data_IF_002942182401
#
_entry.id   IF_002942182401
#
_cell.length_a   1.000
_cell.length_b   1.000
_cell.length_c   1.000
_cell.angle_alpha   90.00
_cell.angle_beta   90.00
_cell.angle_gamma   90.00
#
_symmetry.space_group_name_H-M   'P 1'
#
loop_
_entity.id
_entity.type
_entity.pdbx_description
1 polymer ?
#
# COMPACT_ATOMS: atom_id res chain seq x y z
N UNK A 1 -15.08 17.82 5.83
CA UNK A 1 -15.61 16.42 5.70
C UNK A 1 -16.68 16.42 4.18
N UNK A 2 -15.94 15.68 3.56
CA UNK A 2 -17.05 15.57 2.16
C UNK A 2 -18.18 14.34 2.16
N UNK A 3 -19.08 13.87 1.33
CA UNK A 3 -20.14 12.97 1.91
C UNK A 3 -19.56 12.09 1.31
N UNK A 4 -20.40 10.80 2.30
CA UNK A 4 -19.92 9.24 1.98
C UNK A 4 -20.34 8.49 0.79
N UNK A 5 -20.38 9.72 -0.25
CA UNK A 5 -20.61 9.02 -1.94
C UNK A 5 -20.48 10.01 -2.69
N UNK A 6 -18.73 10.77 -2.17
CA UNK A 6 -18.00 11.74 -3.30
C UNK A 6 -17.42 10.88 -4.32
N UNK A 7 -17.14 9.55 -4.21
CA UNK A 7 -16.37 8.58 -5.14
C UNK A 7 -14.73 8.18 -4.57
N UNK A 8 -14.73 8.50 -3.19
CA UNK A 8 -13.16 8.72 -3.04
C UNK A 8 -12.81 7.56 -2.90
N UNK A 9 -13.62 6.38 -1.99
CA UNK A 9 -13.07 4.94 -1.77
C UNK A 9 -12.67 4.24 -3.47
N UNK A 10 -13.79 5.12 -4.53
CA UNK A 10 -13.86 4.09 -5.94
C UNK A 10 -12.57 4.65 -6.34
N UNK A 11 -11.95 6.03 -6.36
CA UNK A 11 -10.35 6.44 -7.11
C UNK A 11 -8.83 5.48 -6.21
N UNK A 12 -9.54 4.93 -4.69
CA UNK A 12 -8.43 3.94 -4.30
C UNK A 12 -8.43 2.50 -4.99
N UNK A 13 -10.06 2.20 -5.02
CA UNK A 13 -10.34 1.10 -5.71
C UNK A 13 -9.99 0.77 -7.17
N UNK A 14 -10.10 2.22 -7.78
CA UNK A 14 -8.99 2.26 -9.36
C UNK A 14 -7.93 1.68 -9.19
N UNK A 15 -7.11 2.81 -8.22
CA UNK A 15 -5.52 2.68 -8.26
C UNK A 15 -5.38 1.49 -7.93
N UNK A 16 -5.95 0.94 -6.80
CA UNK A 16 -5.78 -0.54 -6.14
C UNK A 16 -5.85 -1.98 -7.38
N UNK A 17 -7.30 -1.14 -8.43
CA UNK A 17 -6.92 -2.23 -9.26
C UNK A 17 -6.25 -2.10 -10.76
N UNK A 18 -6.05 -1.08 -10.74
CA UNK A 18 -4.85 -0.54 -11.78
C UNK A 18 -3.54 -1.34 -11.30
N UNK A 19 -2.92 -1.26 -9.87
CA UNK A 19 -1.76 -1.60 -9.56
C UNK A 19 -2.03 -3.41 -9.68
N UNK A 20 -2.77 -4.23 -9.11
CA UNK A 20 -3.08 -5.66 -9.71
C UNK A 20 -3.07 -5.99 -10.30
N UNK A 21 -3.49 -4.66 -11.63
CA UNK A 21 -3.84 -5.36 -12.76
C UNK A 21 -2.69 -5.11 -13.61
N UNK A 22 -1.77 -4.43 -13.59
CA UNK A 22 -0.27 -4.29 -14.17
C UNK A 22 0.51 -5.85 -13.03
N UNK A 23 0.95 -5.72 -12.25
CA UNK A 23 0.96 -6.71 -11.75
C UNK A 23 1.09 -8.21 -11.90
N UNK A 24 -0.23 -8.28 -12.04
CA UNK A 24 -0.91 -10.00 -12.03
C UNK A 24 -1.30 -10.13 -13.78
N UNK A 25 -1.43 -9.26 -14.48
CA UNK A 25 -1.96 -9.37 -16.04
C UNK A 25 -0.86 -10.27 -17.02
N UNK A 26 0.55 -10.48 -16.51
CA UNK A 26 1.32 -11.50 -16.79
C UNK A 26 0.35 -13.27 -16.90
N UNK A 27 0.04 -13.41 -16.14
CA UNK A 27 -0.40 -14.47 -15.70
C UNK A 27 -1.72 -14.49 -16.77
N UNK A 28 -2.50 -13.52 -17.43
CA UNK A 28 -3.47 -14.21 -17.80
C UNK A 28 -3.43 -14.88 -19.50
N UNK A 29 -4.19 -15.80 -19.67
CA UNK A 29 -4.35 -16.48 -20.88
C UNK A 29 -5.52 -15.70 -21.98
N UNK A 30 -5.53 -15.97 -23.47
CA UNK A 30 -6.41 -15.71 -24.15
C UNK A 30 -7.89 -16.06 -23.53
N UNK A 31 -8.73 -14.58 -23.94
CA UNK A 31 -10.12 -14.77 -23.67
C UNK A 31 -10.30 -14.30 -22.14
N UNK A 32 -8.99 -14.71 -21.20
CA UNK A 32 -9.50 -14.26 -20.02
C UNK A 32 -9.99 -12.76 -19.57
N UNK A 33 -10.80 -12.25 -18.89
CA UNK A 33 -11.54 -11.01 -19.36
C UNK A 33 -10.99 -10.29 -17.53
N UNK A 34 -11.24 -9.01 -18.02
CA UNK A 34 -10.46 -7.92 -17.43
C UNK A 34 -11.65 -7.41 -16.51
N UNK A 35 -11.15 -7.53 -15.32
CA UNK A 35 -12.24 -6.70 -14.18
C UNK A 35 -12.67 -5.11 -14.99
N UNK A 36 -13.81 -4.84 -15.21
CA UNK A 36 -14.32 -4.00 -15.37
C UNK A 36 -15.39 -3.25 -14.97
N UNK A 37 -15.64 -2.04 -14.45
CA UNK A 37 -16.40 -0.97 -13.39
C UNK A 37 -17.07 0.27 -14.32
N UNK A 38 -18.26 0.15 -15.24
CA UNK A 38 -18.37 1.09 -16.02
C UNK A 38 -19.19 2.33 -15.00
N UNK A 39 -18.78 2.91 -15.28
CA UNK A 39 -20.31 4.14 -14.80
C UNK A 39 -21.21 4.05 -14.88
N UNK A 40 -22.24 2.54 -14.30
CA UNK A 40 -23.45 2.49 -14.41
C UNK A 40 -24.51 3.51 -14.17
N UNK A 41 -24.44 4.51 -13.88
CA UNK A 41 -25.74 5.70 -13.53
C UNK A 41 -25.49 6.77 -14.86
N UNK A 42 -24.43 6.79 -15.72
CA UNK A 42 -24.68 6.75 -17.43
C UNK A 42 -25.22 5.74 -18.29
N UNK A 43 -26.12 5.67 -19.19
CA UNK A 43 -26.29 4.49 -20.31
C UNK A 43 -25.24 5.03 -21.26
N UNK A 44 -24.89 6.02 -21.46
CA UNK A 44 -23.46 6.40 -22.39
C UNK A 44 -22.11 5.58 -22.08
N UNK A 45 -21.94 5.59 -20.41
CA UNK A 45 -20.84 4.79 -20.19
C UNK A 45 -20.86 3.35 -20.24
N UNK A 46 -21.64 2.65 -20.25
CA UNK A 46 -21.67 1.07 -20.04
C UNK A 46 -21.26 0.34 -20.50
N UNK A 47 -20.75 0.86 -22.38
CA UNK A 47 -19.94 0.40 -23.09
C UNK A 47 -18.49 0.89 -23.37
N UNK A 48 -18.37 2.18 -22.72
CA UNK A 48 -17.06 3.32 -23.08
C UNK A 48 -15.62 2.31 -21.80
N UNK A 49 -14.64 2.67 -22.74
CA UNK A 49 -13.37 1.61 -21.65
C UNK A 49 -13.38 2.77 -20.63
N UNK A 50 -12.92 1.75 -19.46
CA UNK A 50 -12.25 2.66 -18.00
C UNK A 50 -10.79 3.25 -18.83
N UNK A 51 -10.74 4.67 -18.13
CA UNK A 51 -9.11 4.89 -18.58
C UNK A 51 -8.67 5.49 -17.11
N UNK A 52 -7.26 5.41 -17.32
CA UNK A 52 -6.42 5.52 -16.32
C UNK A 52 -5.35 5.99 -16.48
N UNK A 53 -4.99 7.23 -15.71
CA UNK A 53 -3.66 7.92 -15.72
C UNK A 53 -2.62 8.51 -14.71
N UNK A 54 -1.36 7.94 -14.73
CA UNK A 54 -0.81 7.55 -13.59
C UNK A 54 0.36 8.80 -13.46
N UNK A 55 0.35 9.54 -12.97
CA UNK A 55 1.97 10.55 -13.10
C UNK A 55 2.49 10.30 -11.96
N UNK A 56 3.80 9.97 -11.75
CA UNK A 56 4.84 9.51 -10.85
C UNK A 56 6.45 9.61 -11.02
N UNK A 57 6.90 10.05 -9.97
CA UNK A 57 8.77 9.82 -9.83
C UNK A 57 9.47 8.43 -9.23
N UNK A 58 10.22 8.28 -10.06
CA UNK A 58 11.12 6.83 -9.39
C UNK A 58 12.66 7.13 -10.06
N UNK A 59 13.14 6.97 -9.06
CA UNK A 59 15.21 7.20 -9.54
C UNK A 59 14.96 8.78 -9.75
N UNK A 60 14.33 9.84 -9.48
CA UNK A 60 14.19 10.94 -9.89
C UNK A 60 14.13 11.40 -11.29
N UNK A 61 13.18 10.45 -12.27
CA UNK A 61 12.93 10.48 -13.50
C UNK A 61 11.02 10.62 -13.21
N UNK A 62 10.43 11.50 -13.95
CA UNK A 62 8.92 11.76 -13.78
C UNK A 62 8.73 10.75 -15.30
N UNK A 63 7.20 9.80 -14.61
CA UNK A 63 6.76 8.96 -15.49
C UNK A 63 5.07 9.36 -15.36
N UNK A 64 5.05 9.00 -17.00
CA UNK A 64 3.50 8.99 -17.38
C UNK A 64 2.94 7.72 -17.62
N UNK A 65 2.35 7.14 -17.23
CA UNK A 65 1.48 5.71 -17.69
C UNK A 65 0.45 6.23 -17.84
N UNK A 66 -0.07 5.87 -18.48
CA UNK A 66 -1.64 5.64 -19.10
C UNK A 66 -2.54 3.98 -19.89
N UNK A 67 -3.90 3.69 -19.59
CA UNK A 67 -4.20 2.76 -19.91
C UNK A 67 -5.35 2.70 -20.01
N UNK A 68 -6.26 2.30 -21.52
CA UNK A 68 -7.70 2.27 -21.60
C UNK A 68 -8.13 1.31 -21.77
N UNK A 69 -9.22 0.31 -21.43
CA UNK A 69 -9.17 -1.15 -21.31
C UNK A 69 -11.07 -1.25 -21.15
N UNK A 70 -11.49 -2.16 -21.69
CA UNK A 70 -12.78 -2.33 -21.77
C UNK A 70 -12.87 -3.79 -20.90
N UNK A 71 -14.02 -5.19 -20.89
CA UNK A 71 -13.79 -6.27 -20.25
C UNK A 71 -13.26 -7.24 -20.86
N UNK A 72 -12.52 -7.24 -22.26
CA UNK A 72 -12.19 -8.09 -22.88
C UNK A 72 -11.00 -7.82 -23.24
N UNK A 73 -10.47 -6.53 -23.58
CA UNK A 73 -8.84 -6.00 -23.81
C UNK A 73 -8.56 -4.50 -23.22
N UNK A 74 -7.18 -4.68 -24.50
CA UNK A 74 -6.62 -3.15 -23.89
C UNK A 74 -6.92 -1.90 -25.15
N UNK A 75 -7.19 -1.07 -24.66
CA UNK A 75 -7.84 -0.18 -26.31
C UNK A 75 -6.41 0.64 -26.56
N UNK A 76 -5.88 1.09 -25.24
CA UNK A 76 -4.93 2.18 -25.38
C UNK A 76 -3.87 1.86 -24.33
N UNK A 77 -2.88 1.96 -24.28
CA UNK A 77 -1.75 2.08 -23.55
C UNK A 77 -0.46 2.84 -24.00
N UNK A 78 -0.05 3.62 -22.43
CA UNK A 78 1.36 4.21 -22.97
C UNK A 78 2.02 4.22 -21.81
N UNK A 79 3.46 4.52 -22.15
CA UNK A 79 4.57 5.10 -21.25
C UNK A 79 5.67 6.48 -21.60
N UNK A 80 5.32 7.24 -20.98
CA UNK A 80 6.24 8.51 -21.14
C UNK A 80 7.20 8.79 -20.11
N UNK A 81 8.65 8.89 -20.15
CA UNK A 81 9.31 9.41 -18.77
C UNK A 81 9.52 11.07 -19.48
N UNK A 82 10.23 11.67 -18.91
CA UNK A 82 10.95 12.36 -18.48
C UNK A 82 12.13 13.29 -18.12
N UNK A 83 13.34 11.73 -18.81
CA UNK A 83 14.66 12.45 -18.51
C UNK A 83 15.43 13.88 -18.74
N UNK A 84 15.74 14.30 -17.61
CA UNK A 84 16.37 16.08 -17.58
C UNK A 84 14.97 16.91 -18.05
N UNK A 85 13.93 16.35 -17.37
CA UNK A 85 12.81 17.08 -17.99
C UNK A 85 12.19 17.43 -19.32
N UNK A 86 12.90 16.37 -20.08
CA UNK A 86 12.13 16.57 -21.47
C UNK A 86 11.55 15.06 -22.01
N UNK A 87 10.02 15.18 -22.60
CA UNK A 87 9.45 14.14 -22.74
C UNK A 87 9.83 13.54 -23.59
N UNK A 88 9.87 11.92 -23.25
CA UNK A 88 10.73 10.91 -24.38
C UNK A 88 9.40 9.68 -24.15
N UNK A 89 9.47 8.85 -25.23
CA UNK A 89 8.11 7.88 -25.39
C UNK A 89 9.07 6.33 -25.06
N UNK A 90 8.60 5.66 -24.40
CA UNK A 90 8.92 4.26 -24.02
C UNK A 90 8.15 3.25 -25.19
N UNK A 91 6.58 3.50 -24.85
CA UNK A 91 5.64 2.69 -25.84
C UNK A 91 4.55 3.81 -26.31
N UNK A 92 3.86 3.38 -27.30
CA UNK A 92 2.61 3.61 -27.35
C UNK A 92 1.75 2.68 -28.07
N UNK A 93 0.50 2.11 -27.40
CA UNK A 93 -0.49 1.29 -27.93
C UNK A 93 -1.46 1.81 -28.06
N UNK A 94 -2.14 1.97 -29.44
CA UNK A 94 -3.77 1.99 -29.63
C UNK A 94 -4.67 1.37 -30.47
N UNK A 95 -5.48 1.29 -30.24
CA UNK A 95 -6.85 0.59 -31.15
C UNK A 95 -6.42 -0.85 -31.25
N UNK A 96 -5.82 -1.39 -29.52
CA UNK A 96 -5.44 -2.64 -29.33
C UNK A 96 -4.54 -3.27 -29.58
N UNK A 97 -3.83 -3.21 -31.18
CA UNK A 97 -2.67 -3.90 -31.23
C UNK A 97 -1.33 -2.85 -32.35
N UNK A 98 -1.99 -1.47 -32.37
CA UNK A 98 -0.69 -0.73 -32.80
C UNK A 98 -0.20 0.17 -32.51
N UNK A 99 1.32 -0.22 -32.08
CA UNK A 99 2.27 -0.12 -31.39
C UNK A 99 2.88 0.87 -32.34
N UNK A 100 3.51 1.94 -31.60
CA UNK A 100 4.33 3.29 -31.98
C UNK A 100 5.61 3.23 -30.93
N UNK A 101 7.07 2.88 -31.06
CA UNK A 101 8.31 2.98 -30.98
C UNK A 101 9.07 3.76 -31.21
N UNK A 102 9.96 4.65 -30.27
CA UNK A 102 10.79 5.50 -30.67
C UNK A 102 12.23 5.12 -30.21
N UNK A 103 12.61 4.08 -29.81
CA UNK A 103 13.36 3.58 -28.95
C UNK A 103 13.80 2.06 -29.36
N UNK A 104 14.62 1.29 -29.08
CA UNK A 104 14.45 -0.26 -29.39
C UNK A 104 13.59 -1.26 -30.02
N UNK A 105 13.26 -0.50 -31.51
CA UNK A 105 12.26 -0.59 -32.15
C UNK A 105 11.87 -2.44 -32.37
N UNK A 106 13.38 -2.65 -32.92
CA UNK A 106 13.32 -4.10 -33.22
C UNK A 106 13.05 -4.72 -31.86
N UNK A 107 13.54 -4.87 -30.54
CA UNK A 107 13.22 -5.26 -29.57
C UNK A 107 11.60 -5.65 -29.19
N UNK A 108 11.51 -4.18 -29.05
CA UNK A 108 10.00 -3.82 -28.51
C UNK A 108 9.02 -4.18 -29.58
N UNK A 109 9.11 -4.54 -30.97
CA UNK A 109 8.56 -5.27 -31.85
C UNK A 109 8.07 -6.06 -31.78
N UNK A 110 9.41 -7.46 -31.59
CA UNK A 110 9.51 -8.79 -31.44
C UNK A 110 8.30 -8.66 -29.80
N UNK A 111 8.60 -8.44 -29.38
CA UNK A 111 7.57 -8.41 -27.52
C UNK A 111 6.20 -8.04 -27.99
N UNK A 112 6.36 -6.85 -28.38
CA UNK A 112 4.31 -6.48 -28.86
C UNK A 112 3.71 -7.92 -29.69
N UNK A 113 4.46 -8.40 -30.74
CA UNK A 113 3.57 -9.36 -31.55
C UNK A 113 3.25 -10.63 -30.54
N UNK A 114 4.04 -10.84 -29.41
CA UNK A 114 3.78 -11.55 -28.27
C UNK A 114 3.06 -11.15 -27.06
N UNK A 115 2.60 -9.92 -27.10
CA UNK A 115 1.54 -9.43 -26.12
C UNK A 115 0.64 -9.48 -26.19
N UNK A 116 -0.26 -10.44 -25.67
CA UNK A 116 -1.90 -10.47 -25.82
C UNK A 116 -2.81 -9.24 -25.90
N UNK A 117 -4.09 -9.25 -26.29
CA UNK A 117 -5.18 -8.36 -26.42
C UNK A 117 -5.28 -7.60 -25.08
N UNK A 118 -5.19 -8.49 -24.17
CA UNK A 118 -6.10 -8.14 -22.38
C UNK A 118 -5.03 -8.04 -21.93
N UNK A 119 -3.46 -8.21 -22.22
CA UNK A 119 -2.04 -8.23 -21.11
C UNK A 119 -1.45 -6.62 -21.87
N UNK A 120 -1.31 -6.30 -20.30
CA UNK A 120 -1.06 -4.95 -20.28
C UNK A 120 0.74 -4.74 -21.12
N UNK A 121 1.05 -4.28 -21.76
CA UNK A 121 2.53 -4.46 -22.59
C UNK A 121 3.47 -3.70 -21.54
N UNK A 122 3.12 -3.26 -20.78
CA UNK A 122 4.07 -2.58 -19.29
C UNK A 122 4.21 -4.32 -18.65
N UNK A 123 3.47 -4.99 -18.40
CA UNK A 123 3.58 -6.13 -17.61
C UNK A 123 3.99 -7.09 -18.76
N UNK A 124 3.71 -7.31 -19.97
CA UNK A 124 4.62 -8.34 -20.58
C UNK A 124 6.12 -8.06 -21.11
N UNK A 125 6.22 -6.67 -21.29
CA UNK A 125 7.71 -6.21 -21.35
C UNK A 125 8.33 -6.30 -20.64
N UNK A 126 8.05 -5.96 -19.59
CA UNK A 126 9.00 -6.19 -18.35
C UNK A 126 9.26 -7.89 -17.64
N UNK A 127 8.32 -8.24 -18.01
CA UNK A 127 8.27 -9.98 -17.91
C UNK A 127 9.71 -10.67 -18.41
N UNK A 128 9.28 -10.25 -19.76
CA UNK A 128 10.29 -10.34 -21.10
C UNK A 128 11.88 -9.70 -20.68
N UNK A 129 11.78 -9.21 -19.66
CA UNK A 129 13.54 -8.13 -18.95
C UNK A 129 13.77 -7.17 -20.28
N UNK A 130 12.33 -6.61 -20.74
CA UNK A 130 12.48 -4.90 -20.99
C UNK A 130 12.82 -4.19 -19.93
N UNK A 131 14.29 -3.72 -20.16
CA UNK A 131 15.13 -2.64 -18.95
C UNK A 131 13.95 -1.34 -19.01
N UNK A 132 13.76 -0.88 -19.97
CA UNK A 132 13.33 0.77 -19.99
C UNK A 132 11.69 0.49 -19.38
N UNK A 133 11.05 -0.42 -19.21
CA UNK A 133 9.99 -1.00 -18.71
C UNK A 133 9.97 -1.26 -17.24
N UNK A 134 10.91 -1.67 -16.84
CA UNK A 134 11.31 -2.05 -15.44
C UNK A 134 10.87 -1.27 -14.10
N UNK A 135 11.69 0.66 -14.19
CA UNK A 135 11.09 1.35 -13.09
C UNK A 135 10.13 1.55 -12.82
N UNK A 136 9.20 1.80 -14.02
CA UNK A 136 7.81 1.92 -14.48
C UNK A 136 6.88 0.84 -13.53
N UNK A 137 7.38 -0.53 -13.78
CA UNK A 137 6.17 -1.92 -12.99
C UNK A 137 6.93 -1.70 -12.00
N UNK A 138 8.00 -1.65 -11.40
CA UNK A 138 8.51 -1.52 -10.24
C UNK A 138 8.26 -0.69 -8.86
N UNK A 139 7.75 0.52 -9.89
CA UNK A 139 6.97 1.74 -8.89
C UNK A 139 5.23 0.94 -8.56
N UNK A 140 4.70 0.51 -9.76
CA UNK A 140 3.30 -0.12 -9.17
C UNK A 140 3.50 -1.01 -8.04
N UNK A 141 4.58 -1.96 -8.31
CA UNK A 141 4.85 -3.11 -7.51
C UNK A 141 5.60 -2.31 -5.61
N UNK A 142 6.64 -1.52 -6.08
CA UNK A 142 7.23 -1.42 -4.65
C UNK A 142 6.70 0.28 -4.07
N UNK A 143 5.73 0.75 -4.73
CA UNK A 143 5.96 2.33 -4.50
C UNK A 143 4.11 2.44 -3.49
N UNK A 144 3.53 1.95 -4.42
CA UNK A 144 2.14 1.67 -4.88
C UNK A 144 1.65 1.22 -3.53
N UNK A 145 1.54 1.59 -2.10
CA UNK A 145 0.90 1.17 -0.97
C UNK A 145 -0.35 1.49 -0.86
N UNK A 146 -1.74 0.57 -1.29
CA UNK A 146 -2.99 0.66 -0.45
C UNK A 146 -3.38 -0.02 0.21
N UNK A 147 -3.53 0.38 1.93
CA UNK A 147 -3.54 -0.44 2.47
C UNK A 147 -4.82 -0.09 3.30
N UNK A 148 -5.77 -0.48 3.83
CA UNK A 148 -6.70 0.24 4.62
C UNK A 148 -6.53 0.21 5.78
N UNK A 149 -7.76 1.18 6.40
CA UNK A 149 -7.25 1.54 7.92
C UNK A 149 -7.62 0.34 8.98
N UNK A 150 -8.47 -0.56 8.48
CA UNK A 150 -8.90 -1.72 9.17
C UNK A 150 -8.60 -3.23 8.54
N UNK A 151 -7.14 -2.99 8.00
CA UNK A 151 -6.85 -4.77 7.47
C UNK A 151 -6.75 -5.71 8.52
N UNK A 152 -7.03 -6.71 8.45
CA UNK A 152 -7.41 -7.30 9.62
C UNK A 152 -5.51 -7.87 10.25
N UNK A 153 -4.51 -7.81 9.01
CA UNK A 153 -3.06 -8.51 9.68
C UNK A 153 -2.58 -7.09 9.55
N UNK A 154 -2.56 -6.30 10.23
CA UNK A 154 -1.80 -4.73 10.38
C UNK A 154 -1.23 -4.85 11.55
N UNK A 155 -1.32 -5.29 12.75
CA UNK A 155 -0.45 -5.72 13.95
C UNK A 155 0.57 -6.50 13.37
N UNK A 156 0.44 -7.79 12.97
CA UNK A 156 1.17 -8.66 12.39
C UNK A 156 2.34 -7.60 10.94
N UNK A 157 1.64 -6.84 10.51
CA UNK A 157 2.84 -6.37 9.87
C UNK A 157 3.19 -5.40 10.68
N UNK A 158 2.79 -4.71 11.47
CA UNK A 158 3.62 -3.85 12.74
C UNK A 158 4.70 -4.52 13.16
N UNK A 159 4.63 -5.52 13.86
CA UNK A 159 5.37 -6.58 14.68
C UNK A 159 6.20 -6.97 13.47
N UNK A 160 6.31 -7.56 12.35
CA UNK A 160 7.49 -7.90 11.43
C UNK A 160 8.55 -6.54 11.20
N UNK A 161 7.79 -5.30 11.08
CA UNK A 161 8.59 -4.51 11.05
C UNK A 161 9.45 -4.12 12.33
N UNK A 162 8.96 -4.01 13.35
CA UNK A 162 9.24 -3.78 15.16
C UNK A 162 10.55 -4.42 15.00
N UNK A 163 10.25 -5.86 14.41
CA UNK A 163 11.69 -6.82 14.85
C UNK A 163 12.33 -6.82 13.19
N UNK A 164 12.48 -6.60 12.62
CA UNK A 164 13.30 -6.30 11.14
C UNK A 164 14.61 -5.93 11.91
N UNK A 165 14.50 -4.91 12.51
CA UNK A 165 16.16 -4.06 13.25
C UNK A 165 15.62 -3.29 14.09
N UNK A 166 17.23 -3.09 14.23
CA UNK A 166 17.20 -2.25 15.86
C UNK A 166 16.50 -0.49 15.01
N UNK A 167 16.75 -0.05 14.20
CA UNK A 167 16.33 1.10 13.55
C UNK A 167 15.24 1.30 13.68
N UNK A 168 14.46 -0.23 12.97
CA UNK A 168 12.92 0.08 12.59
C UNK A 168 12.29 0.15 14.01
N UNK A 169 12.81 -0.59 15.16
CA UNK A 169 12.61 -0.93 16.29
C UNK A 169 12.44 0.42 17.18
N UNK A 170 13.74 1.04 16.95
CA UNK A 170 13.50 2.72 17.43
C UNK A 170 12.73 3.65 16.72
N UNK A 171 12.21 3.63 15.08
CA UNK A 171 11.54 4.36 14.39
C UNK A 171 9.67 4.56 15.25
N UNK A 172 10.12 2.78 15.07
CA UNK A 172 8.47 2.68 16.01
C UNK A 172 8.14 2.96 17.59
N UNK A 173 9.19 3.12 18.14
CA UNK A 173 8.87 2.89 19.29
C UNK A 173 8.99 4.79 19.79
N UNK A 174 9.91 5.57 18.93
CA UNK A 174 10.05 6.98 18.99
C UNK A 174 8.22 7.44 18.68
N UNK A 175 7.79 6.92 17.46
CA UNK A 175 6.43 7.53 17.11
C UNK A 175 5.65 7.34 17.96
N UNK A 176 5.65 6.64 18.66
CA UNK A 176 4.78 5.75 20.23
C UNK A 176 4.92 7.32 21.21
N UNK A 177 6.46 7.33 21.60
CA UNK A 177 6.89 7.83 22.22
C UNK A 177 6.20 9.69 22.23
N UNK A 178 6.84 10.08 20.55
CA UNK A 178 5.85 11.39 20.26
C UNK A 178 4.80 11.52 20.03
N UNK A 179 3.81 10.45 20.06
CA UNK A 179 2.40 10.03 20.69
C UNK A 179 1.95 10.68 21.70
N UNK A 180 2.82 10.90 22.09
CA UNK A 180 2.28 11.32 23.94
C UNK A 180 1.40 10.00 24.49
N UNK A 181 2.01 8.81 24.31
CA UNK A 181 1.08 8.15 24.86
C UNK A 181 1.21 7.19 26.68
N UNK A 182 2.91 7.78 26.74
CA UNK A 182 3.42 7.58 28.39
C UNK A 182 4.02 5.71 27.86
N UNK A 183 3.94 5.41 26.86
CA UNK A 183 4.78 4.44 26.32
C UNK A 183 6.94 4.84 26.22
N UNK A 184 7.80 4.01 27.02
CA UNK A 184 8.92 4.12 27.46
C UNK A 184 9.73 2.98 26.11
N UNK A 185 9.41 1.66 26.37
CA UNK A 185 9.64 0.86 25.63
C UNK A 185 8.48 0.14 25.41
N UNK A 186 8.48 -1.24 23.91
CA UNK A 186 8.18 -2.14 23.78
C UNK A 186 8.85 -3.44 23.55
N UNK A 187 8.17 -4.55 23.24
CA UNK A 187 8.21 -5.20 22.51
C UNK A 187 7.10 -6.40 22.15
N UNK A 188 7.36 -6.94 21.00
CA UNK A 188 5.76 -7.80 20.55
C UNK A 188 6.92 -8.66 19.28
N UNK A 189 5.95 -10.07 19.70
CA UNK A 189 6.46 -11.00 18.58
C UNK A 189 5.30 -11.97 18.49
N UNK A 190 5.33 -12.55 17.40
CA UNK A 190 4.51 -13.38 16.40
C UNK A 190 5.03 -15.28 17.40
N UNK A 191 3.96 -15.88 17.74
CA UNK A 191 4.24 -17.49 18.27
C UNK A 191 3.56 -18.27 17.65
N UNK A 192 4.31 -18.92 16.68
CA UNK A 192 3.51 -19.81 16.35
C UNK A 192 3.18 -21.26 16.65
N UNK A 193 2.13 -21.12 17.78
CA UNK A 193 1.58 -22.73 18.28
C UNK A 193 1.00 -23.53 17.70
N UNK A 194 1.33 -25.00 17.62
CA UNK A 194 0.65 -26.01 16.66
C UNK A 194 -0.46 -26.39 17.62
N UNK A 195 -1.45 -26.62 16.58
CA UNK A 195 -2.92 -27.12 16.91
C UNK A 195 -3.05 -28.39 17.90
N UNK A 196 -1.87 -29.01 18.03
CA UNK A 196 -2.15 -30.13 18.97
C UNK A 196 -1.30 -30.17 20.14
N UNK A 197 -0.80 -28.59 20.05
CA UNK A 197 -0.16 -27.84 21.79
C UNK A 197 -1.48 -27.00 22.65
N UNK A 198 -2.35 -26.97 21.98
CA UNK A 198 -3.50 -26.36 22.53
C UNK A 198 -4.45 -27.62 23.36
N UNK A 199 -4.92 -27.10 24.18
CA UNK A 199 -5.84 -28.03 25.22
C UNK A 199 -6.99 -28.37 24.32
N UNK A 200 -7.60 -29.50 24.61
CA UNK A 200 -8.69 -30.01 23.48
C UNK A 200 -9.99 -29.28 23.53
N UNK A 201 -10.17 -28.76 24.57
CA UNK A 201 -11.45 -28.06 25.45
C UNK A 201 -11.17 -26.75 23.98
N UNK A 202 -10.14 -26.12 24.04
CA UNK A 202 -9.91 -24.50 23.66
C UNK A 202 -9.57 -25.35 21.75
N UNK A 203 -8.54 -26.28 21.80
CA UNK A 203 -8.96 -26.24 20.16
C UNK A 203 -9.90 -26.81 19.13
N UNK A 204 -11.07 -27.32 19.98
CA UNK A 204 -12.51 -27.40 19.21
C UNK A 204 -13.10 -26.20 19.28
N UNK A 205 -13.32 -25.48 20.44
CA UNK A 205 -14.06 -24.10 20.10
C UNK A 205 -12.88 -23.18 19.38
N UNK A 206 -11.84 -23.37 18.68
CA UNK A 206 -11.04 -22.66 17.94
C UNK A 206 -11.55 -23.17 16.39
N UNK A 207 -11.30 -24.55 16.61
CA UNK A 207 -12.35 -25.01 15.37
C UNK A 207 -13.44 -24.70 14.23
N UNK A 208 -14.39 -24.55 15.44
CA UNK A 208 -15.81 -24.35 15.34
C UNK A 208 -16.01 -22.64 14.80
N UNK A 209 -15.13 -21.62 15.61
CA UNK A 209 -14.77 -19.91 15.48
C UNK A 209 -14.08 -19.66 14.31
N UNK A 210 -13.40 -20.73 13.76
CA UNK A 210 -12.20 -20.53 12.63
C UNK A 210 -12.07 -21.82 12.50
N UNK A 211 -12.79 -22.23 11.12
CA UNK A 211 -13.02 -23.63 10.60
C UNK A 211 -11.56 -23.42 9.29
N UNK A 212 -11.16 -22.40 8.94
CA UNK A 212 -10.01 -22.56 8.19
C UNK A 212 -8.61 -22.33 8.78
N UNK A 213 -8.66 -22.55 10.47
CA UNK A 213 -7.24 -22.65 10.52
C UNK A 213 -6.68 -23.41 10.29
N UNK A 214 -5.86 -23.38 9.55
CA UNK A 214 -4.73 -24.31 9.29
C UNK A 214 -3.44 -25.04 10.22
N UNK A 215 -4.07 -26.09 11.19
CA UNK A 215 -3.16 -26.88 11.93
C UNK A 215 -2.43 -26.22 13.09
N UNK A 216 -2.32 -24.75 12.81
CA UNK A 216 -1.28 -23.57 13.93
C UNK A 216 -2.10 -22.41 14.38
N UNK A 217 -2.00 -22.21 15.34
CA UNK A 217 -2.40 -20.85 15.83
C UNK A 217 -1.09 -19.58 15.61
N UNK A 218 -1.32 -18.48 14.88
CA UNK A 218 -0.61 -17.44 15.66
C UNK A 218 -0.65 -16.52 16.77
N UNK A 219 -0.15 -16.66 17.82
CA UNK A 219 -0.46 -16.21 19.00
C UNK A 219 0.69 -14.27 19.12
N UNK A 220 -0.10 -13.62 19.12
CA UNK A 220 0.54 -12.28 19.35
C UNK A 220 0.50 -12.45 20.75
N UNK A 221 2.22 -11.90 21.36
CA UNK A 221 2.31 -11.32 22.97
C UNK A 221 2.96 -9.83 21.86
N UNK A 222 2.11 -8.73 23.15
CA UNK A 222 2.68 -7.57 22.70
C UNK A 222 2.75 -7.04 24.45
N UNK A 223 3.93 -6.54 24.51
CA UNK A 223 3.57 -5.83 25.77
C UNK A 223 4.47 -4.45 25.72
N UNK A 224 4.09 -3.39 26.88
CA UNK A 224 4.13 -1.77 26.59
C UNK A 224 4.98 -1.60 27.86
N UNK A 225 6.22 -0.69 28.33
CA UNK A 225 6.51 0.19 29.21
C UNK A 225 6.83 1.13 29.78
N UNK A 226 5.81 0.94 30.92
CA UNK A 226 5.62 2.84 31.39
C UNK A 226 6.24 3.12 32.15
N UNK A 227 6.88 4.39 32.60
CA UNK A 227 7.34 5.45 33.33
C UNK A 227 6.31 5.58 34.51
N UNK A 228 6.60 5.44 35.58
CA UNK A 228 6.18 5.78 36.73
C UNK A 228 6.58 6.22 37.58
N UNK A 229 6.42 7.27 38.67
CA UNK A 229 6.78 8.35 39.54
C UNK A 229 6.46 7.33 41.22
N UNK A 230 7.06 6.70 41.96
CA UNK A 230 7.14 6.53 43.14
C UNK A 230 6.72 7.91 44.04
N UNK A 231 5.68 7.65 45.32
CA UNK A 231 5.87 8.76 46.18
C UNK A 231 6.84 9.98 46.54
N UNK A 232 8.06 9.35 46.39
CA UNK A 232 9.35 10.17 46.32
C UNK A 232 9.96 10.84 45.47
N UNK A 233 9.37 10.47 44.05
CA UNK A 233 9.49 10.75 43.16
C UNK A 233 10.62 10.20 41.99
N UNK A 234 10.84 8.63 42.40
CA UNK A 234 11.74 7.69 41.97
C UNK A 234 11.19 7.06 40.54
N UNK A 235 11.64 6.95 39.31
CA UNK A 235 12.07 6.72 38.21
C UNK A 235 11.86 4.83 38.35
N UNK A 236 10.65 4.72 38.64
CA UNK A 236 9.89 3.21 38.09
C UNK A 236 9.34 2.60 36.95
N UNK A 237 9.45 1.58 36.22
CA UNK A 237 9.18 1.13 35.24
C UNK A 237 8.03 -0.41 34.96
N UNK A 238 6.73 -0.19 34.59
CA UNK A 238 5.50 -1.07 34.63
C UNK A 238 5.37 -1.65 33.24
N UNK A 239 5.53 -2.88 33.30
CA UNK A 239 4.69 -3.94 32.01
C UNK A 239 3.43 -3.90 31.98
N UNK A 240 2.74 -3.50 31.08
CA UNK A 240 1.35 -3.84 30.59
C UNK A 240 1.03 -4.73 29.37
N UNK A 241 0.22 -5.80 29.51
CA UNK A 241 -0.55 -5.96 28.70
C UNK A 241 -0.81 -5.29 27.24
N UNK A 242 -0.56 -5.56 26.11
CA UNK A 242 -1.59 -4.71 25.05
C UNK A 242 -2.78 -4.85 24.71
N UNK A 243 -3.42 -5.63 25.79
CA UNK A 243 -4.92 -5.87 26.36
C UNK A 243 -5.28 -4.80 27.22
N UNK A 244 -4.30 -4.25 27.89
CA UNK A 244 -4.61 -3.26 28.60
C UNK A 244 -4.44 -1.75 28.53
N UNK A 245 -3.97 -1.16 27.27
CA UNK A 245 -4.15 -0.51 26.40
C UNK A 245 -5.03 0.46 25.81
N UNK A 246 -5.42 1.84 25.57
CA UNK A 246 -6.22 2.56 25.11
C UNK A 246 -6.12 1.76 23.89
N UNK A 247 -7.78 2.01 22.96
CA UNK A 247 -7.98 1.79 21.60
C UNK A 247 -7.12 2.72 20.74
N UNK A 248 -6.64 3.85 21.12
CA UNK A 248 -6.10 4.89 20.36
C UNK A 248 -4.61 4.40 20.46
N UNK A 249 -3.84 3.87 21.43
CA UNK A 249 -2.70 3.42 21.38
C UNK A 249 -2.50 2.14 20.51
N UNK A 250 -3.94 1.08 20.73
CA UNK A 250 -3.80 -0.30 19.80
C UNK A 250 -4.12 0.32 18.31
N UNK A 251 -4.73 1.24 17.63
CA UNK A 251 -5.09 1.83 16.69
C UNK A 251 -3.99 2.32 16.35
N UNK A 252 -3.00 3.16 17.12
CA UNK A 252 -1.96 3.88 16.17
C UNK A 252 -0.61 2.57 15.80
N UNK A 253 -0.87 1.49 17.07
CA UNK A 253 0.18 0.70 16.65
C UNK A 253 0.21 -0.32 15.92
N UNK A 254 -0.97 -0.54 15.19
CA UNK A 254 -1.46 -1.47 14.29
C UNK A 254 -0.83 -0.49 13.12
N UNK A 255 -1.48 0.61 12.89
CA UNK A 255 -0.54 1.36 12.05
C UNK A 255 0.15 1.97 11.53
N UNK A 256 1.29 2.18 12.84
CA UNK A 256 2.45 3.00 12.89
C UNK A 256 3.22 2.42 11.78
N UNK A 257 3.30 0.73 11.39
CA UNK A 257 3.94 0.20 11.12
C UNK A 257 4.41 0.64 9.62
N UNK A 258 3.14 0.54 8.70
CA UNK A 258 2.49 0.97 7.40
C UNK A 258 3.22 2.65 6.83
N UNK A 259 2.98 3.16 8.19
CA UNK A 259 3.68 4.46 8.13
C UNK A 259 5.15 5.06 7.88
N UNK A 260 6.02 4.12 8.99
CA UNK A 260 7.54 4.46 8.88
C UNK A 260 7.88 3.54 7.68
N UNK A 261 7.45 2.60 7.20
CA UNK A 261 7.47 1.59 5.89
C UNK A 261 7.07 2.75 4.67
N UNK A 262 6.72 3.24 4.73
CA UNK A 262 5.95 4.40 3.62
C UNK A 262 7.18 5.72 3.24
N UNK A 263 6.86 6.20 4.59
CA UNK A 263 8.03 6.96 5.05
C UNK A 263 9.52 6.79 4.33
N UNK A 264 10.40 5.53 4.62
CA UNK A 264 11.39 4.73 4.28
C UNK A 264 11.30 4.71 3.14
N UNK A 265 10.81 4.04 2.35
CA UNK A 265 10.24 3.30 1.04
C UNK A 265 9.80 4.33 0.16
N UNK A 266 9.26 5.75 0.28
CA UNK A 266 8.74 6.52 -0.61
C UNK A 266 7.41 6.46 -1.23
N UNK A 267 6.84 5.25 -0.16
CA UNK A 267 5.53 4.90 -0.92
C UNK A 267 4.38 6.12 -0.84
N UNK A 268 3.55 5.80 -1.55
CA UNK A 268 1.96 6.12 -1.73
C UNK A 268 1.17 5.80 -0.31
N UNK A 269 1.02 5.92 0.15
CA UNK A 269 -0.17 5.34 1.70
C UNK A 269 -1.22 6.07 1.10
N UNK A 270 -2.31 5.52 1.16
CA UNK A 270 -3.69 5.73 0.84
C UNK A 270 -4.19 5.02 1.95
N UNK A 271 -5.42 5.90 2.89
CA UNK A 271 -5.92 5.49 4.07
C UNK A 271 -7.40 5.72 4.02
N UNK A 272 -8.48 4.96 4.07
CA UNK A 272 -9.31 5.90 4.19
C UNK A 272 -10.32 5.82 5.57
N UNK A 273 -11.10 6.51 5.95
CA UNK A 273 -11.40 6.71 7.04
C UNK A 273 -11.08 6.37 8.63
N UNK A 274 -9.65 7.02 8.64
CA UNK A 274 -8.33 7.15 9.39
C UNK A 274 -9.15 7.60 10.75
N UNK A 275 -10.10 8.98 10.86
CA UNK A 275 -10.95 9.37 11.56
C UNK A 275 -11.16 8.41 12.70
N UNK A 276 -11.81 7.05 12.30
CA UNK A 276 -12.59 6.39 12.82
C UNK A 276 -11.27 5.50 14.01
N UNK A 277 -11.81 5.24 15.53
CA UNK A 277 -11.02 5.14 16.52
C UNK A 277 -9.59 5.80 17.13
N UNK A 278 -9.06 6.30 16.22
CA UNK A 278 -8.21 7.26 16.78
C UNK A 278 -8.57 8.84 17.45
N UNK A 279 -8.19 9.01 18.39
CA UNK A 279 -8.11 10.55 19.21
C UNK A 279 -7.52 11.64 18.16
N UNK A 280 -8.10 12.87 17.76
CA UNK A 280 -7.68 14.05 17.14
C UNK A 280 -6.05 14.21 17.38
N UNK A 281 -5.07 13.88 18.25
CA UNK A 281 -4.00 14.37 18.59
C UNK A 281 -3.19 13.39 17.24
N UNK A 282 -3.52 11.99 18.05
CA UNK A 282 -2.92 10.67 16.94
C UNK A 282 -3.42 11.17 15.22
N UNK A 283 -4.38 11.60 15.13
CA UNK A 283 -4.68 12.09 13.43
C UNK A 283 -3.34 13.09 13.41
N UNK A 284 -3.55 14.19 14.02
CA UNK A 284 -2.63 15.17 13.71
C UNK A 284 -0.94 15.21 13.80
N UNK A 285 -0.54 13.57 14.60
CA UNK A 285 0.52 12.80 14.51
C UNK A 285 1.05 12.09 13.36
N UNK A 286 0.07 11.48 12.93
CA UNK A 286 0.39 10.97 11.43
C UNK A 286 0.49 11.62 10.48
N UNK A 287 -0.36 12.71 10.63
CA UNK A 287 0.22 13.55 9.10
C UNK A 287 0.89 14.32 9.34
N UNK A 288 1.71 14.62 10.53
CA UNK A 288 3.17 15.61 10.69
C UNK A 288 4.15 14.81 10.34
N UNK A 289 3.87 13.34 10.62
CA UNK A 289 5.00 12.43 9.98
C UNK A 289 5.66 12.62 8.35
N UNK A 290 4.58 12.84 7.83
CA UNK A 290 4.89 12.95 6.61
C UNK A 290 4.89 14.18 5.55
N UNK A 291 4.97 15.25 6.71
CA UNK A 291 4.92 16.57 6.48
C UNK A 291 6.47 17.25 7.12
N UNK A 292 7.25 16.27 7.85
CA UNK A 292 8.08 17.01 8.52
C UNK A 292 9.65 16.37 7.59
N UNK A 293 10.48 17.19 6.75
CA UNK A 293 11.19 16.54 5.43
C UNK A 293 12.40 16.16 6.20
N UNK A 294 13.00 15.80 7.67
CA UNK A 294 13.70 15.15 8.51
C UNK A 294 13.00 13.50 8.72
N UNK A 295 11.76 13.46 8.78
CA UNK A 295 11.30 12.16 8.41
C UNK A 295 11.16 11.50 7.17
N UNK A 296 10.32 12.05 6.71
CA UNK A 296 9.62 12.27 5.03
C UNK A 296 10.87 12.22 3.81
N UNK A 297 12.04 11.29 4.37
CA UNK A 297 13.59 11.91 3.22
C UNK A 297 13.05 11.23 1.69
N UNK A 298 12.01 10.84 1.46
CA UNK A 298 12.26 9.20 0.61
C UNK A 298 10.30 10.29 -0.10
N UNK A 299 9.95 11.42 0.31
CA UNK A 299 8.98 11.97 -0.24
C UNK A 299 7.55 10.85 -0.82
N UNK A 300 7.67 10.17 0.47
CA UNK A 300 6.53 9.36 0.50
C UNK A 300 5.66 10.45 0.91
N UNK A 301 4.16 9.46 -0.08
CA UNK A 301 2.77 10.47 -0.27
C UNK A 301 1.56 9.94 0.92
N UNK A 302 0.65 10.84 1.45
CA UNK A 302 0.08 10.52 2.24
C UNK A 302 -1.75 10.82 1.65
N UNK A 303 -2.45 10.40 1.61
CA UNK A 303 -3.51 10.59 1.50
C UNK A 303 -4.60 9.75 2.18
N UNK A 304 -5.20 11.14 2.31
CA UNK A 304 -6.71 10.92 3.76
C UNK A 304 -8.41 10.71 2.77
N UNK A 305 -8.70 10.10 2.35
CA UNK A 305 -9.58 9.94 1.78
C UNK A 305 -9.27 10.96 0.32
N UNK A 306 -10.38 11.89 0.17
CA UNK A 306 -10.09 13.16 -1.31
C UNK A 306 -9.02 14.33 -1.53
N UNK A 307 -8.71 14.33 0.31
CA UNK A 307 -7.69 15.39 0.11
C UNK A 307 -6.13 15.07 0.17
N UNK A 308 -5.38 15.47 -0.88
CA UNK A 308 -4.36 15.53 -0.94
C UNK A 308 -3.79 16.28 0.45
N UNK A 309 -3.25 15.59 1.33
CA UNK A 309 -2.66 16.46 2.40
C UNK A 309 -1.12 16.78 1.83
N UNK A 310 -0.87 17.98 0.69
CA UNK A 310 0.20 18.09 -0.16
C UNK A 310 1.53 18.72 0.50
N UNK A 311 2.47 18.62 0.03
CA UNK A 311 3.87 19.67 0.87
C UNK A 311 3.42 20.46 0.16
N UNK A 312 4.08 21.70 0.65
CA UNK A 312 4.08 23.10 0.33
C UNK A 312 5.18 22.77 -0.93
N UNK A 313 5.35 23.24 -2.19
CA UNK A 313 6.30 23.25 -3.44
C UNK A 313 7.84 23.75 -2.54
N UNK A 314 8.78 23.56 -2.75
CA UNK A 314 9.86 24.80 -2.61
C UNK A 314 10.78 24.37 -4.15
#
# INVERSE_FOLDING_TARGET
MGANASGKSNVILAFNFLKIFVETAHTFQKGTKINYFPFKLDKKCLSKPSKFKVVFIKNNIKYVYGISHNSEKIIDEYLYYYPKDRRALIFERSDTNNYRFTIDKKEQKFISEKTLDNIPYLSNSTQLNYKKTSEAFDWFKDNLGIVGADHPRLIEYTIQKLNEDKKMKKFILNALIEADLGINDLSASIEVVPMDEIPIPIRERLKTMMPDIEGKLEKIDIKTIHKVLNEVGDENYVEFDFGEESEGTKKLFSLIGLWIDSLNNGRVLVVDELDTKLHHLLNVFLIKLFNDPTQNKNNAQFQKGSNLVYRKEL
#
